data_IF_196793716131
#
_entry.id   IF_196793716131
#
_cell.length_a   1.000
_cell.length_b   1.000
_cell.length_c   1.000
_cell.angle_alpha   90.00
_cell.angle_beta   90.00
_cell.angle_gamma   90.00
#
_symmetry.space_group_name_H-M   'P 1'
#
loop_
_entity.id
_entity.type
_entity.pdbx_description
1 polymer ?
#
# COMPACT_ATOMS: atom_id res chain seq x y z
N UNK A 1 57.00 36.63 -37.28
CA UNK A 1 57.55 36.95 -38.94
C UNK A 1 56.45 38.10 -39.69
N UNK A 2 56.60 39.13 -40.49
CA UNK A 2 55.41 39.61 -41.02
C UNK A 2 54.30 38.29 -41.47
N UNK A 3 52.94 38.55 -41.24
CA UNK A 3 51.47 38.01 -41.70
C UNK A 3 51.87 36.58 -41.18
N UNK A 4 52.29 36.14 -39.59
CA UNK A 4 51.92 35.42 -38.59
C UNK A 4 51.02 35.87 -38.45
N UNK A 5 50.03 34.19 -38.05
CA UNK A 5 48.77 34.14 -36.73
C UNK A 5 48.94 32.90 -36.02
N UNK A 6 48.85 33.16 -35.02
CA UNK A 6 49.06 32.54 -33.76
C UNK A 6 47.52 31.82 -33.07
N UNK A 7 46.88 30.76 -32.99
CA UNK A 7 45.79 30.36 -32.79
C UNK A 7 45.77 30.67 -31.49
N UNK A 8 45.14 31.35 -30.72
CA UNK A 8 45.01 31.34 -28.72
C UNK A 8 42.91 30.72 -28.34
N UNK A 9 43.34 29.76 -27.69
CA UNK A 9 41.96 29.65 -26.82
C UNK A 9 41.75 29.99 -25.55
N UNK A 10 40.66 30.66 -25.72
CA UNK A 10 39.99 31.30 -24.68
C UNK A 10 39.33 30.27 -23.52
N UNK A 11 39.60 29.76 -22.29
CA UNK A 11 38.66 29.26 -21.30
C UNK A 11 38.37 29.80 -20.17
N UNK A 12 36.74 30.29 -20.39
CA UNK A 12 35.86 30.58 -19.30
C UNK A 12 35.66 29.68 -18.71
N UNK A 13 35.67 29.86 -17.18
CA UNK A 13 35.41 29.04 -16.01
C UNK A 13 34.43 29.63 -14.90
N UNK A 14 33.24 29.36 -15.12
CA UNK A 14 32.05 29.93 -14.07
C UNK A 14 32.47 29.20 -12.36
N UNK A 15 32.35 30.06 -11.27
CA UNK A 15 32.30 29.26 -9.79
C UNK A 15 31.12 28.52 -9.90
N UNK A 16 31.42 26.86 -9.50
CA UNK A 16 30.61 26.09 -8.67
C UNK A 16 29.40 26.68 -7.92
N UNK A 17 29.58 27.31 -7.89
CA UNK A 17 28.23 28.34 -6.83
C UNK A 17 27.76 29.51 -7.55
N UNK A 18 27.70 29.50 -8.88
CA UNK A 18 27.08 30.10 -9.66
C UNK A 18 25.54 29.21 -10.74
N UNK A 19 24.32 29.99 -10.13
CA UNK A 19 23.33 29.20 -10.64
C UNK A 19 22.41 29.80 -11.43
N UNK A 20 21.93 29.66 -12.52
CA UNK A 20 21.23 30.04 -13.32
C UNK A 20 20.16 29.56 -13.45
N UNK A 21 19.04 30.43 -13.44
CA UNK A 21 17.65 29.95 -13.74
C UNK A 21 17.04 30.70 -14.94
N UNK A 22 17.58 31.08 -15.62
CA UNK A 22 17.27 31.45 -17.11
C UNK A 22 18.61 31.40 -17.49
N UNK A 23 17.76 31.34 -19.22
CA UNK A 23 19.28 31.42 -20.15
C UNK A 23 20.09 33.12 -19.74
N UNK A 24 21.46 32.89 -19.82
CA UNK A 24 22.10 33.90 -19.61
C UNK A 24 23.08 34.13 -20.34
N UNK A 25 23.04 35.11 -21.00
CA UNK A 25 23.91 35.72 -22.21
C UNK A 25 25.43 36.27 -21.64
N UNK A 26 26.67 35.41 -22.20
CA UNK A 26 27.77 36.49 -21.39
C UNK A 26 28.45 36.35 -22.36
N UNK A 27 29.35 38.06 -22.44
CA UNK A 27 30.41 37.98 -23.28
C UNK A 27 31.74 38.00 -22.96
N UNK A 28 32.42 37.59 -23.48
CA UNK A 28 34.27 37.68 -23.12
C UNK A 28 34.77 38.62 -24.22
N UNK A 29 35.43 39.45 -24.27
CA UNK A 29 36.35 40.41 -24.87
C UNK A 29 37.74 39.99 -24.64
N UNK A 30 38.26 38.78 -25.48
CA UNK A 30 39.97 39.00 -25.04
C UNK A 30 40.38 40.22 -26.26
N UNK A 31 41.45 40.83 -25.39
CA UNK A 31 42.33 42.17 -26.13
C UNK A 31 43.49 41.33 -26.16
N UNK A 32 44.44 41.53 -27.61
CA UNK A 32 45.56 41.65 -27.81
C UNK A 32 46.17 43.12 -28.31
N UNK A 33 47.73 43.19 -27.62
CA UNK A 33 48.09 44.09 -27.21
C UNK A 33 49.28 43.86 -27.91
N UNK A 34 50.33 45.14 -28.36
CA UNK A 34 51.64 45.01 -29.30
C UNK A 34 52.41 44.93 -27.94
N UNK A 35 53.39 44.83 -27.87
CA UNK A 35 54.32 44.37 -26.95
C UNK A 35 55.94 45.34 -27.32
N UNK A 36 55.61 45.82 -28.71
CA UNK A 36 56.88 46.92 -29.78
C UNK A 36 55.94 48.14 -29.93
N UNK A 37 54.79 48.17 -29.47
CA UNK A 37 53.81 49.51 -29.96
C UNK A 37 52.08 49.13 -29.02
N UNK A 38 52.42 50.07 -27.74
CA UNK A 38 51.59 49.55 -26.56
C UNK A 38 50.18 50.37 -27.44
N UNK A 39 50.25 51.20 -28.00
CA UNK A 39 49.13 51.74 -28.66
C UNK A 39 48.42 50.90 -29.64
N UNK A 40 48.95 50.01 -30.00
CA UNK A 40 48.16 49.21 -31.02
C UNK A 40 47.41 47.78 -30.34
N UNK A 41 46.42 47.82 -30.24
CA UNK A 41 45.27 46.70 -29.94
C UNK A 41 44.00 46.54 -30.60
N UNK A 42 44.32 44.74 -30.78
CA UNK A 42 43.04 44.29 -31.04
C UNK A 42 41.78 43.89 -30.26
N UNK A 43 40.88 43.71 -29.95
CA UNK A 43 39.99 42.91 -29.61
C UNK A 43 38.96 42.36 -30.81
N UNK A 44 38.50 40.67 -30.04
CA UNK A 44 37.41 40.65 -30.52
C UNK A 44 36.57 40.12 -29.94
N UNK A 45 34.87 39.84 -29.73
CA UNK A 45 33.68 39.85 -28.86
C UNK A 45 33.24 38.28 -29.14
N UNK A 46 33.32 37.96 -28.16
CA UNK A 46 32.78 36.06 -28.27
C UNK A 46 31.63 36.30 -27.35
N UNK A 47 30.36 35.09 -27.40
CA UNK A 47 29.14 35.01 -27.23
C UNK A 47 29.28 33.79 -26.43
N UNK A 48 28.59 33.32 -25.31
CA UNK A 48 28.20 31.98 -25.01
C UNK A 48 26.80 31.97 -24.19
N UNK A 49 26.07 31.26 -24.41
CA UNK A 49 24.71 30.96 -23.66
C UNK A 49 24.63 29.93 -22.48
N UNK A 50 24.52 30.27 -20.69
CA UNK A 50 24.51 29.46 -19.91
C UNK A 50 22.90 29.02 -19.63
N UNK A 51 22.82 27.97 -20.03
CA UNK A 51 21.29 27.28 -19.90
C UNK A 51 21.02 26.76 -18.81
N UNK A 52 19.59 26.70 -17.92
CA UNK A 52 19.15 26.49 -16.85
C UNK A 52 19.80 25.00 -17.23
N UNK A 53 20.11 24.06 -15.81
CA UNK A 53 20.32 22.68 -15.93
C UNK A 53 18.99 22.42 -14.96
N UNK A 54 17.75 21.39 -15.09
CA UNK A 54 17.42 20.55 -14.60
C UNK A 54 17.52 19.83 -14.00
N UNK A 55 16.85 19.09 -13.69
CA UNK A 55 17.22 17.91 -12.31
C UNK A 55 15.82 17.67 -12.07
N UNK A 56 15.49 16.33 -13.05
CA UNK A 56 14.14 16.18 -12.66
C UNK A 56 14.36 13.79 -12.33
N UNK A 57 13.18 13.35 -11.61
CA UNK A 57 13.09 12.09 -11.68
C UNK A 57 11.94 11.44 -11.55
N UNK A 58 11.61 10.45 -11.67
CA UNK A 58 10.19 9.79 -12.29
C UNK A 58 10.39 8.87 -11.46
N UNK A 59 9.55 8.56 -10.28
CA UNK A 59 9.71 6.87 -9.41
C UNK A 59 8.60 6.52 -9.67
N UNK A 60 8.78 5.17 -10.39
CA UNK A 60 6.88 4.05 -10.59
C UNK A 60 7.10 3.19 -10.06
N UNK A 61 6.63 2.41 -9.99
CA UNK A 61 6.40 0.89 -10.24
C UNK A 61 7.13 0.58 -11.49
N UNK A 62 7.75 -0.61 -11.45
CA UNK A 62 8.34 -1.20 -12.29
C UNK A 62 7.25 -1.83 -13.70
N UNK A 63 5.92 -1.73 -13.67
CA UNK A 63 5.07 -1.69 -14.40
C UNK A 63 4.85 -0.32 -15.23
N UNK A 64 5.31 0.46 -15.10
CA UNK A 64 5.24 2.13 -15.13
C UNK A 64 3.74 2.68 -14.48
N UNK A 65 3.10 2.46 -13.51
CA UNK A 65 2.22 2.93 -12.91
C UNK A 65 3.23 3.61 -11.50
N UNK A 66 2.13 5.08 -11.59
CA UNK A 66 2.77 6.18 -10.57
C UNK A 66 2.39 7.20 -11.10
N UNK A 67 2.70 8.75 -10.84
CA UNK A 67 2.28 10.02 -11.13
C UNK A 67 3.68 10.48 -12.08
N UNK A 68 3.94 11.35 -12.45
CA UNK A 68 4.86 11.94 -13.40
C UNK A 68 5.89 12.52 -12.68
N UNK A 69 7.18 13.03 -13.18
CA UNK A 69 8.17 13.65 -12.74
C UNK A 69 7.90 14.51 -11.80
N UNK A 70 8.38 14.40 -10.38
CA UNK A 70 8.40 15.35 -9.12
C UNK A 70 6.79 15.81 -8.27
N UNK A 71 5.99 14.54 -9.04
CA UNK A 71 5.07 14.86 -8.69
C UNK A 71 4.67 13.84 -7.19
N UNK A 72 3.86 14.62 -6.23
CA UNK A 72 3.50 14.06 -4.81
C UNK A 72 2.30 13.37 -5.17
N UNK A 73 2.64 12.13 -4.24
CA UNK A 73 1.54 11.19 -4.19
C UNK A 73 1.10 11.36 -2.90
N UNK A 74 0.23 12.14 -2.77
CA UNK A 74 -0.47 12.27 -1.62
C UNK A 74 -1.89 11.94 -1.33
N UNK A 75 -2.80 12.23 -2.45
CA UNK A 75 -3.95 11.55 -2.12
C UNK A 75 -4.46 10.37 -2.60
N UNK A 76 -5.56 9.78 -3.19
CA UNK A 76 -5.88 8.66 -4.22
C UNK A 76 -5.70 7.12 -3.41
N UNK A 77 -6.01 6.45 -4.03
CA UNK A 77 -5.81 4.75 -3.94
C UNK A 77 -4.47 4.80 -4.11
N UNK A 78 -3.57 3.53 -3.69
CA UNK A 78 -2.58 2.89 -3.93
C UNK A 78 -2.43 2.86 -5.20
N UNK A 79 -1.32 2.97 -6.10
CA UNK A 79 -1.06 2.49 -7.53
C UNK A 79 -0.55 0.94 -7.29
N UNK A 80 -0.35 0.40 -6.60
CA UNK A 80 -0.12 -1.14 -5.97
C UNK A 80 -0.02 -1.62 -5.23
N UNK A 81 -1.03 -2.64 -4.68
CA UNK A 81 -1.26 -3.21 -3.42
C UNK A 81 -0.87 -4.77 -3.68
N UNK A 82 -0.22 -5.27 -2.37
CA UNK A 82 0.95 -6.15 -2.71
C UNK A 82 -0.14 -7.33 -1.06
N UNK A 83 -0.44 -8.38 -1.47
CA UNK A 83 -0.59 -8.77 0.06
C UNK A 83 0.49 -9.87 0.41
N UNK A 84 0.49 -10.18 1.66
CA UNK A 84 1.31 -10.57 2.38
C UNK A 84 0.52 -11.58 3.69
N UNK A 85 1.04 -12.84 4.38
CA UNK A 85 1.00 -13.46 4.90
C UNK A 85 1.76 -12.92 6.46
N UNK A 86 1.13 -12.46 7.55
CA UNK A 86 2.10 -12.25 8.64
C UNK A 86 2.66 -13.91 9.15
N UNK A 87 3.84 -13.53 9.68
CA UNK A 87 4.58 -14.59 10.33
C UNK A 87 4.57 -14.91 11.71
N UNK A 88 4.28 -16.26 12.26
CA UNK A 88 4.69 -16.06 13.58
C UNK A 88 6.06 -16.22 14.00
N UNK A 89 6.47 -16.23 12.93
CA UNK A 89 7.90 -16.07 12.81
C UNK A 89 8.74 -15.18 13.18
N UNK A 90 9.15 -13.82 14.21
CA UNK A 90 9.63 -12.76 14.57
C UNK A 90 10.70 -12.67 13.74
N UNK A 91 11.77 -13.59 13.48
CA UNK A 91 12.87 -13.35 13.01
C UNK A 91 13.05 -13.80 11.23
N UNK A 92 12.09 -14.11 10.58
CA UNK A 92 11.77 -14.24 9.09
C UNK A 92 10.21 -14.05 9.22
N UNK A 93 9.55 -12.73 9.62
CA UNK A 93 8.16 -12.02 9.31
C UNK A 93 8.00 -12.25 7.76
N UNK A 94 6.65 -12.21 7.32
CA UNK A 94 6.36 -12.06 6.15
C UNK A 94 7.04 -10.89 5.52
N UNK A 95 7.34 -11.28 3.94
CA UNK A 95 8.11 -9.97 3.19
C UNK A 95 7.59 -10.19 1.96
N UNK A 96 7.60 -8.73 1.25
CA UNK A 96 6.96 -8.36 -0.22
C UNK A 96 7.63 -7.22 -0.64
N UNK A 97 7.80 -7.43 -2.25
CA UNK A 97 8.87 -7.06 -2.87
C UNK A 97 8.19 -6.11 -3.46
N UNK A 98 8.51 -4.82 -3.11
CA UNK A 98 7.60 -3.51 -4.47
C UNK A 98 9.26 -3.68 -5.54
N UNK A 99 8.81 -3.51 -6.89
CA UNK A 99 9.65 -3.41 -7.79
C UNK A 99 9.75 -1.86 -7.81
N UNK A 100 10.88 -0.88 -7.78
CA UNK A 100 10.28 0.96 -7.94
C UNK A 100 11.38 0.96 -9.22
N UNK A 101 10.85 1.52 -9.98
CA UNK A 101 11.59 2.39 -11.32
C UNK A 101 12.03 3.35 -10.94
N UNK A 102 13.24 3.95 -11.00
CA UNK A 102 14.07 5.21 -10.96
C UNK A 102 14.79 5.80 -11.96
N UNK A 103 14.01 6.86 -13.08
CA UNK A 103 14.62 7.22 -13.72
C UNK A 103 14.48 8.75 -14.22
N UNK A 104 15.71 9.30 -14.25
CA UNK A 104 16.49 10.62 -13.95
C UNK A 104 16.44 11.17 -15.52
N UNK A 105 16.06 12.16 -15.68
CA UNK A 105 16.22 13.37 -16.51
C UNK A 105 17.20 14.57 -16.13
N UNK A 106 18.36 15.27 -17.20
CA UNK A 106 18.85 16.02 -16.90
C UNK A 106 20.69 16.50 -16.09
N UNK A 107 20.86 16.76 -15.27
CA UNK A 107 22.18 16.64 -14.92
C UNK A 107 22.28 15.23 -13.75
N UNK A 108 23.39 14.61 -14.24
CA UNK A 108 23.66 13.48 -13.59
C UNK A 108 23.42 13.42 -12.00
N UNK A 109 22.98 12.49 -11.01
CA UNK A 109 22.82 12.60 -9.63
C UNK A 109 22.83 10.96 -9.13
N UNK A 110 22.84 10.44 -7.94
CA UNK A 110 22.35 9.50 -7.21
C UNK A 110 21.48 10.12 -6.95
N UNK A 111 20.23 9.58 -6.06
CA UNK A 111 19.31 9.64 -5.34
C UNK A 111 19.07 8.83 -4.24
N UNK A 112 18.85 9.36 -2.93
CA UNK A 112 18.21 8.75 -1.31
C UNK A 112 16.98 8.17 -1.72
N UNK A 113 16.83 6.96 -1.22
CA UNK A 113 15.84 6.09 -1.30
C UNK A 113 15.02 6.10 0.55
N UNK A 114 13.97 6.22 0.24
CA UNK A 114 13.41 6.31 1.77
C UNK A 114 11.47 5.71 1.68
N UNK A 115 11.27 5.29 2.58
CA UNK A 115 9.40 4.31 3.09
C UNK A 115 9.49 4.88 3.90
N UNK A 116 8.24 5.94 4.01
CA UNK A 116 7.49 6.34 5.24
C UNK A 116 5.59 5.86 5.36
N UNK A 117 5.31 6.48 6.45
CA UNK A 117 3.72 6.02 6.75
C UNK A 117 2.76 7.28 6.22
N UNK A 118 3.96 8.50 5.80
CA UNK A 118 2.58 9.44 5.21
C UNK A 118 3.41 10.17 3.91
N UNK A 119 2.94 11.21 3.11
CA UNK A 119 3.51 11.71 2.71
C UNK A 119 4.25 12.97 2.84
N UNK A 120 3.84 13.17 3.68
CA UNK A 120 4.65 14.48 3.88
C UNK A 120 6.56 14.14 4.28
N UNK A 121 6.60 13.30 5.30
CA UNK A 121 7.75 12.61 5.37
C UNK A 121 8.23 13.13 6.76
N UNK A 122 7.49 13.99 7.25
CA UNK A 122 7.75 14.96 8.46
C UNK A 122 8.05 13.95 9.61
N UNK A 123 8.17 12.32 9.47
CA UNK A 123 8.15 12.12 10.62
C UNK A 123 8.82 10.66 10.19
N UNK A 124 9.93 9.91 10.48
CA UNK A 124 10.84 8.48 9.96
C UNK A 124 10.09 7.46 10.75
N UNK A 125 8.47 6.90 11.05
CA UNK A 125 7.95 6.32 10.96
C UNK A 125 7.37 5.32 9.81
N UNK A 126 7.21 3.86 9.93
CA UNK A 126 6.83 3.04 8.93
C UNK A 126 5.02 2.81 9.30
N UNK A 127 4.27 2.54 8.46
CA UNK A 127 3.17 2.44 8.56
C UNK A 127 2.67 1.08 9.51
N UNK A 128 1.83 0.99 10.77
CA UNK A 128 1.54 0.25 11.73
C UNK A 128 1.48 -1.11 10.91
N UNK A 129 2.44 -2.34 11.67
CA UNK A 129 2.18 -3.55 10.56
C UNK A 129 3.47 -4.06 9.99
N UNK A 130 4.02 -2.70 9.61
CA UNK A 130 5.63 -2.99 8.95
C UNK A 130 6.28 -2.50 10.21
N UNK A 131 7.29 -3.68 9.90
CA UNK A 131 8.65 -4.04 10.41
C UNK A 131 9.75 -3.03 10.27
N UNK A 132 10.58 -3.64 8.67
CA UNK A 132 11.35 -2.86 8.29
C UNK A 132 10.80 -2.45 6.69
N UNK A 133 11.84 -1.61 6.00
CA UNK A 133 12.02 -1.35 4.51
C UNK A 133 13.40 -1.34 4.52
N UNK A 134 14.02 -2.24 3.07
CA UNK A 134 15.33 -2.19 2.83
C UNK A 134 15.39 -2.28 1.37
N UNK A 135 16.00 -1.49 0.68
CA UNK A 135 16.50 -1.10 -0.58
C UNK A 135 17.69 -1.95 -1.29
N UNK A 136 17.39 -2.67 -2.44
CA UNK A 136 18.07 -3.44 -3.02
C UNK A 136 18.53 -3.13 -4.33
N UNK A 137 19.69 -3.63 -5.05
CA UNK A 137 20.11 -3.36 -6.40
C UNK A 137 19.04 -4.43 -7.36
N UNK A 138 18.55 -4.49 -8.03
CA UNK A 138 18.36 -6.31 -9.06
C UNK A 138 19.57 -6.31 -9.37
N UNK A 139 19.24 -7.90 -9.12
CA UNK A 139 21.00 -8.78 -9.61
C UNK A 139 21.24 -8.65 -10.88
N UNK A 140 20.16 -8.75 -11.76
CA UNK A 140 20.29 -8.97 -12.83
C UNK A 140 19.23 -7.41 -13.84
N UNK A 141 19.27 -6.33 -12.86
CA UNK A 141 18.86 -5.37 -13.78
C UNK A 141 16.92 -5.13 -14.25
N UNK A 142 16.27 -6.10 -14.19
CA UNK A 142 15.29 -6.69 -15.11
C UNK A 142 13.94 -6.66 -14.62
N UNK A 143 14.22 -7.10 -13.04
CA UNK A 143 13.26 -7.95 -12.16
C UNK A 143 13.86 -7.72 -10.62
N UNK A 144 13.03 -8.59 -9.89
CA UNK A 144 13.41 -8.31 -8.19
C UNK A 144 13.38 -10.06 -8.14
N UNK A 145 13.16 -10.49 -8.38
CA UNK A 145 13.39 -11.99 -8.35
C UNK A 145 15.09 -12.31 -7.78
N UNK A 146 15.78 -11.91 -7.87
CA UNK A 146 16.95 -12.26 -7.44
C UNK A 146 17.59 -10.84 -6.75
N UNK A 147 18.02 -10.26 -5.61
CA UNK A 147 18.18 -8.93 -5.23
C UNK A 147 19.62 -9.36 -5.21
N UNK A 148 20.20 -8.26 -5.30
CA UNK A 148 22.00 -7.96 -5.23
C UNK A 148 21.73 -6.84 -4.06
N UNK A 149 23.10 -6.24 -3.96
CA UNK A 149 23.50 -5.56 -2.82
C UNK A 149 22.18 -4.96 -2.09
N UNK A 150 22.32 -4.31 -0.66
CA UNK A 150 21.40 -3.65 0.04
C UNK A 150 22.04 -2.46 -0.29
N UNK A 151 20.99 -1.15 -1.03
CA UNK A 151 21.72 0.47 -1.14
C UNK A 151 20.74 0.93 -0.21
N UNK A 152 21.48 1.93 0.07
CA UNK A 152 20.33 3.15 0.54
C UNK A 152 20.47 4.65 -0.40
N UNK A 153 21.09 4.48 -1.74
CA UNK A 153 20.54 5.45 -2.63
C UNK A 153 20.65 4.68 -3.81
N UNK A 154 20.65 5.08 -5.21
CA UNK A 154 20.57 4.67 -6.86
C UNK A 154 22.22 4.85 -6.98
N UNK A 155 22.74 4.12 -7.73
CA UNK A 155 23.74 4.45 -8.78
C UNK A 155 24.14 5.81 -9.15
N UNK A 156 24.96 6.39 -9.57
CA UNK A 156 24.78 7.73 -10.29
C UNK A 156 24.00 7.62 -11.46
N UNK A 157 23.12 8.33 -11.43
CA UNK A 157 22.33 8.20 -12.95
C UNK A 157 22.48 9.23 -13.87
N UNK A 158 22.73 9.06 -15.25
CA UNK A 158 23.27 10.48 -16.49
C UNK A 158 21.50 10.38 -17.12
N UNK A 159 21.85 11.86 -17.48
CA UNK A 159 20.85 11.97 -18.61
C UNK A 159 20.02 10.55 -19.10
N UNK A 160 18.38 10.73 -19.13
CA UNK A 160 17.38 9.29 -19.77
C UNK A 160 17.82 8.00 -19.07
N UNK A 161 18.98 8.33 -17.98
CA UNK A 161 19.10 6.79 -17.27
C UNK A 161 18.20 6.59 -16.01
N UNK A 162 18.07 5.02 -16.05
CA UNK A 162 16.93 4.55 -15.17
C UNK A 162 17.73 3.33 -14.20
N UNK A 163 17.43 2.95 -12.84
CA UNK A 163 17.44 2.06 -11.98
C UNK A 163 16.21 1.19 -11.92
N UNK A 164 16.34 -0.17 -11.83
CA UNK A 164 15.43 -0.76 -11.12
C UNK A 164 15.97 -1.13 -9.31
N UNK A 165 14.99 -0.53 -8.34
CA UNK A 165 15.13 -1.02 -7.09
C UNK A 165 14.12 -1.80 -6.77
N UNK A 166 14.42 -3.03 -5.52
CA UNK A 166 13.62 -3.74 -4.74
C UNK A 166 13.27 -3.69 -3.71
N UNK A 167 12.34 -2.47 -3.50
CA UNK A 167 11.66 -2.15 -1.85
C UNK A 167 11.68 -3.45 -1.30
N UNK A 168 12.14 -4.00 -0.92
CA UNK A 168 11.62 -5.30 0.24
C UNK A 168 10.89 -5.02 1.64
N UNK A 169 9.40 -5.14 1.71
CA UNK A 169 8.99 -4.73 2.87
C UNK A 169 8.66 -6.00 4.01
N UNK A 170 9.62 -5.93 5.26
CA UNK A 170 8.68 -6.86 6.23
C UNK A 170 7.93 -5.90 7.21
N UNK A 171 6.46 -7.27 7.18
CA UNK A 171 5.99 -7.11 8.35
C UNK A 171 6.03 -8.11 9.33
N UNK A 172 5.02 -7.01 10.55
CA UNK A 172 4.89 -7.93 11.53
C UNK A 172 3.70 -8.82 11.86
N UNK A 173 3.56 -9.45 12.94
CA UNK A 173 2.72 -10.22 13.41
C UNK A 173 1.33 -9.48 13.51
N UNK A 174 0.40 -9.34 12.90
CA UNK A 174 -0.94 -9.22 12.97
C UNK A 174 -2.27 -9.89 13.35
N UNK A 175 -2.98 -9.15 14.07
CA UNK A 175 -4.08 -10.19 14.96
C UNK A 175 -4.82 -9.89 14.18
N UNK A 176 -5.40 -9.56 13.16
CA UNK A 176 -6.31 -8.93 11.94
C UNK A 176 -5.84 -8.76 10.63
N UNK A 177 -6.21 -8.88 9.62
CA UNK A 177 -6.16 -8.27 8.20
C UNK A 177 -6.25 -6.84 8.19
N UNK A 178 -4.85 -6.26 7.66
CA UNK A 178 -5.07 -5.15 7.94
C UNK A 178 -4.51 -4.47 6.22
N UNK A 179 -4.90 -3.26 5.71
CA UNK A 179 -4.12 -3.07 4.38
C UNK A 179 -3.87 -1.66 4.95
N UNK A 180 -2.31 -1.14 4.99
CA UNK A 180 -1.52 -0.26 5.11
C UNK A 180 -0.92 0.19 3.92
N UNK A 181 -0.62 2.07 3.61
CA UNK A 181 -0.21 2.52 2.75
C UNK A 181 0.89 2.44 3.20
N UNK A 182 1.95 2.83 1.81
CA UNK A 182 3.24 2.90 1.85
C UNK A 182 3.87 3.98 1.10
N UNK A 183 5.01 5.11 1.46
CA UNK A 183 5.08 5.76 0.54
C UNK A 183 6.67 5.74 0.54
N UNK A 184 7.14 5.21 -0.88
CA UNK A 184 8.75 5.56 -1.33
C UNK A 184 8.98 6.67 -1.85
N UNK A 185 9.95 7.24 -1.16
CA UNK A 185 10.62 8.51 -2.08
C UNK A 185 11.88 8.73 -2.58
N UNK A 186 12.08 9.06 -3.46
CA UNK A 186 13.51 9.10 -4.12
C UNK A 186 14.05 10.69 -3.63
N UNK A 187 15.17 11.54 -3.44
CA UNK A 187 15.78 12.91 -3.34
C UNK A 187 16.90 12.95 -3.92
N UNK A 188 16.91 13.88 -4.67
CA UNK A 188 18.86 13.79 -5.51
C UNK A 188 19.35 13.87 -4.18
N UNK A 189 21.20 13.60 -4.06
CA UNK A 189 21.73 13.81 -3.16
C UNK A 189 22.61 15.31 -3.97
N UNK A 190 22.09 15.97 -4.94
CA UNK A 190 22.91 16.92 -5.04
C UNK A 190 21.90 18.03 -5.71
N UNK A 191 22.33 19.41 -5.70
CA UNK A 191 21.04 20.84 -5.90
C UNK A 191 21.75 21.03 -7.27
N UNK A 192 21.01 21.34 -8.75
CA UNK A 192 21.28 21.71 -9.43
C UNK A 192 19.89 22.59 -10.08
N UNK A 193 19.52 24.10 -10.21
CA UNK A 193 19.35 25.09 -10.58
C UNK A 193 18.20 25.89 -9.64
N UNK A 194 17.80 24.78 -8.33
CA UNK A 194 16.40 24.98 -7.57
C UNK A 194 17.42 24.88 -6.25
N UNK A 195 16.77 25.97 -5.48
CA UNK A 195 16.77 25.85 -3.87
C UNK A 195 16.28 24.28 -3.12
N UNK A 196 15.67 23.60 -4.04
CA UNK A 196 15.53 22.42 -3.27
C UNK A 196 15.49 21.32 -4.50
N UNK A 197 16.03 20.07 -3.58
CA UNK A 197 16.75 18.86 -4.80
C UNK A 197 15.55 18.21 -5.76
N UNK A 198 15.53 17.59 -6.80
CA UNK A 198 14.85 16.56 -7.75
C UNK A 198 14.20 15.74 -6.64
N UNK A 199 12.81 15.36 -6.55
CA UNK A 199 12.54 14.30 -5.46
C UNK A 199 11.33 13.83 -5.95
N UNK A 200 10.87 12.60 -5.81
CA UNK A 200 9.77 12.30 -6.36
C UNK A 200 8.77 11.22 -5.02
N UNK A 201 7.65 10.86 -5.66
CA UNK A 201 6.76 9.88 -4.25
C UNK A 201 5.83 8.87 -4.94
N UNK A 202 5.98 7.84 -4.72
CA UNK A 202 4.88 6.97 -5.12
C UNK A 202 4.38 6.49 -4.10
N UNK A 203 3.07 6.64 -3.45
CA UNK A 203 1.67 5.60 -2.81
C UNK A 203 1.51 4.50 -3.23
N UNK A 204 1.91 3.15 -2.55
CA UNK A 204 1.35 1.83 -2.64
C UNK A 204 0.67 1.57 -1.39
N UNK A 205 0.36 0.20 -1.43
CA UNK A 205 0.08 -0.32 -0.42
C UNK A 205 0.19 -2.22 -0.16
N UNK A 206 0.32 -2.08 1.54
CA UNK A 206 0.53 -3.84 1.68
C UNK A 206 -0.58 -4.12 2.53
N UNK A 207 -1.76 -5.08 2.58
CA UNK A 207 -2.58 -6.03 2.62
C UNK A 207 -2.09 -7.11 3.42
N UNK A 208 -1.95 -6.82 4.85
CA UNK A 208 -1.02 -7.89 5.87
C UNK A 208 -2.19 -8.74 6.56
N UNK A 209 -2.11 -9.91 5.80
CA UNK A 209 -2.93 -11.18 6.53
C UNK A 209 -2.47 -11.65 7.99
N UNK A 210 -3.72 -11.80 8.95
CA UNK A 210 -3.06 -12.26 9.96
C UNK A 210 -3.03 -13.79 9.82
N UNK A 211 -2.13 -14.05 10.83
CA UNK A 211 -1.60 -15.58 10.87
C UNK A 211 -2.78 -16.35 11.62
N UNK A 212 -3.66 -15.38 11.82
CA UNK A 212 -4.90 -15.91 12.77
C UNK A 212 -5.83 -15.73 12.38
N UNK A 213 -6.27 -15.19 11.12
CA UNK A 213 -7.28 -15.03 9.99
C UNK A 213 -8.53 -16.03 10.66
N UNK A 214 -8.98 -16.53 11.52
CA UNK A 214 -10.08 -17.31 11.49
C UNK A 214 -10.89 -16.86 10.35
N UNK A 215 -10.97 -17.88 9.36
CA UNK A 215 -12.09 -17.69 8.21
C UNK A 215 -13.16 -17.08 8.13
N UNK A 216 -13.52 -16.38 7.53
CA UNK A 216 -14.60 -15.44 8.05
C UNK A 216 -16.05 -16.09 7.58
N UNK A 217 -16.81 -16.84 8.70
CA UNK A 217 -18.02 -17.15 8.18
C UNK A 217 -18.78 -16.28 7.92
N UNK A 218 -19.60 -16.76 7.08
CA UNK A 218 -20.67 -16.12 6.33
C UNK A 218 -21.91 -16.75 6.48
N UNK A 219 -22.81 -15.59 7.53
CA UNK A 219 -24.60 -15.98 7.45
C UNK A 219 -25.31 -15.05 6.68
N UNK A 220 -25.96 -16.10 5.62
CA UNK A 220 -26.58 -15.62 4.27
C UNK A 220 -28.08 -16.47 4.50
N UNK A 221 -29.33 -15.89 4.03
CA UNK A 221 -29.82 -14.32 3.60
C UNK A 221 -30.17 -13.64 4.98
N UNK A 222 -30.81 -12.30 4.66
CA UNK A 222 -31.34 -11.58 5.61
C UNK A 222 -32.76 -12.10 5.39
N UNK A 223 -33.38 -12.03 6.08
CA UNK A 223 -34.85 -12.36 6.14
C UNK A 223 -35.68 -11.59 7.10
N UNK A 224 -37.16 -11.09 6.57
CA UNK A 224 -38.03 -10.38 6.99
C UNK A 224 -39.56 -11.28 7.02
N UNK A 225 -40.03 -11.52 7.80
CA UNK A 225 -41.85 -12.46 8.03
C UNK A 225 -42.39 -11.50 8.96
N UNK A 226 -43.93 -11.10 8.84
CA UNK A 226 -44.77 -11.17 10.26
C UNK A 226 -45.34 -12.40 10.85
N UNK A 227 -45.21 -11.85 11.96
CA UNK A 227 -45.39 -13.06 13.14
C UNK A 227 -47.07 -12.69 13.90
N UNK A 228 -47.81 -13.24 14.40
CA UNK A 228 -49.40 -12.95 14.61
C UNK A 228 -48.47 -12.80 16.38
N UNK A 229 -49.29 -11.66 17.69
CA UNK A 229 -49.12 -12.03 18.59
C UNK A 229 -49.20 -13.83 18.77
N UNK A 230 -48.12 -13.58 19.97
CA UNK A 230 -48.13 -15.41 20.10
C UNK A 230 -47.85 -16.19 19.58
N UNK A 231 -47.46 -15.74 17.57
CA UNK A 231 -46.94 -16.67 16.89
C UNK A 231 -45.55 -17.19 16.46
N UNK A 232 -45.29 -18.08 16.13
CA UNK A 232 -43.94 -17.96 15.80
C UNK A 232 -43.41 -17.94 14.23
N UNK A 233 -42.22 -17.75 13.82
CA UNK A 233 -41.80 -17.47 12.65
C UNK A 233 -40.44 -18.38 12.58
N UNK A 234 -39.97 -19.35 11.45
CA UNK A 234 -39.04 -20.10 11.56
C UNK A 234 -37.93 -19.39 9.89
N UNK A 235 -37.43 -19.10 10.30
CA UNK A 235 -36.51 -17.97 9.12
C UNK A 235 -34.95 -19.06 8.94
N UNK A 236 -34.67 -19.34 7.55
CA UNK A 236 -33.52 -20.37 7.06
C UNK A 236 -32.18 -19.65 6.97
N UNK A 237 -31.67 -19.99 7.49
CA UNK A 237 -30.05 -19.34 7.08
C UNK A 237 -29.00 -20.51 6.34
N UNK A 238 -28.33 -19.88 6.24
CA UNK A 238 -27.05 -20.59 5.44
C UNK A 238 -25.54 -20.06 6.13
N UNK A 239 -24.82 -20.53 7.25
CA UNK A 239 -23.56 -20.66 7.66
C UNK A 239 -22.81 -21.06 7.06
N UNK A 240 -21.79 -20.44 6.36
CA UNK A 240 -20.98 -20.58 4.97
C UNK A 240 -19.62 -20.51 5.58
N UNK A 241 -18.58 -21.45 5.11
CA UNK A 241 -17.40 -21.61 5.51
C UNK A 241 -16.53 -21.22 3.73
N UNK A 242 -16.20 -20.03 3.30
CA UNK A 242 -15.78 -19.98 2.34
C UNK A 242 -14.26 -20.20 1.90
N UNK A 243 -13.29 -20.29 2.89
CA UNK A 243 -11.98 -20.96 2.93
C UNK A 243 -11.68 -22.23 2.66
N UNK A 244 -10.75 -22.25 2.19
CA UNK A 244 -10.17 -23.63 1.62
C UNK A 244 -9.53 -24.61 3.04
N UNK A 245 -9.75 -23.65 3.66
CA UNK A 245 -9.24 -24.65 5.52
C UNK A 245 -10.93 -24.57 6.60
N UNK A 246 -10.69 -25.65 7.35
CA UNK A 246 -11.68 -26.64 8.44
C UNK A 246 -12.13 -24.92 9.38
N UNK A 247 -12.91 -24.55 9.43
CA UNK A 247 -13.31 -23.45 10.74
C UNK A 247 -13.26 -24.50 12.06
N UNK A 248 -12.38 -24.19 13.20
CA UNK A 248 -12.28 -25.02 14.24
C UNK A 248 -12.07 -24.17 15.32
N UNK A 249 -12.93 -24.46 16.76
CA UNK A 249 -12.64 -23.88 17.52
C UNK A 249 -13.63 -23.42 18.73
N UNK A 250 -13.39 -22.96 20.00
CA UNK A 250 -14.41 -22.63 20.80
C UNK A 250 -15.05 -21.55 20.62
N UNK A 251 -15.97 -21.38 19.82
CA UNK A 251 -16.94 -19.84 19.30
C UNK A 251 -18.04 -20.95 20.05
N UNK A 252 -19.44 -19.70 20.70
CA UNK A 252 -20.09 -19.60 20.95
C UNK A 252 -21.53 -18.58 19.92
N UNK A 253 -22.70 -18.95 19.67
CA UNK A 253 -23.80 -18.45 18.96
C UNK A 253 -24.35 -17.15 19.93
N UNK A 254 -24.41 -16.16 19.73
CA UNK A 254 -24.84 -15.35 20.63
C UNK A 254 -26.34 -14.82 19.86
N UNK A 255 -27.66 -14.80 20.60
CA UNK A 255 -28.67 -14.33 19.41
C UNK A 255 -29.23 -12.84 20.43
N UNK A 256 -29.68 -11.94 19.72
CA UNK A 256 -29.84 -10.77 20.30
C UNK A 256 -31.37 -10.09 19.54
N UNK A 257 -32.80 -10.20 20.48
CA UNK A 257 -33.57 -9.06 20.14
C UNK A 257 -33.57 -8.25 20.14
N UNK A 258 -34.13 -7.45 19.47
CA UNK A 258 -34.25 -5.71 19.61
C UNK A 258 -35.27 -5.23 20.19
N UNK A 259 -36.56 -6.15 20.74
CA UNK A 259 -37.70 -6.16 21.51
C UNK A 259 -37.68 -7.21 22.79
N UNK A 260 -37.65 -7.12 24.15
CA UNK A 260 -37.94 -8.16 24.89
C UNK A 260 -39.14 -8.90 24.79
N UNK A 261 -40.11 -8.64 24.36
CA UNK A 261 -41.22 -9.25 23.81
C UNK A 261 -41.14 -10.54 23.07
N UNK A 262 -39.59 -10.56 22.15
CA UNK A 262 -39.56 -11.69 21.71
C UNK A 262 -38.31 -13.05 22.00
N UNK A 263 -38.37 -13.83 21.78
CA UNK A 263 -37.73 -15.12 22.63
C UNK A 263 -37.00 -15.93 20.83
N UNK A 264 -35.54 -16.36 20.80
CA UNK A 264 -35.34 -16.42 19.57
C UNK A 264 -34.68 -17.88 20.17
N UNK A 265 -34.72 -18.74 19.49
CA UNK A 265 -33.97 -19.94 19.74
C UNK A 265 -33.53 -20.51 18.00
N UNK A 266 -31.99 -21.07 17.78
CA UNK A 266 -31.38 -21.34 16.93
C UNK A 266 -30.99 -23.32 16.69
N UNK A 267 -31.39 -23.55 15.48
CA UNK A 267 -31.43 -25.28 15.61
C UNK A 267 -30.53 -25.36 14.58
N UNK A 268 -29.83 -26.43 14.51
CA UNK A 268 -29.48 -26.73 13.06
C UNK A 268 -30.44 -27.93 12.28
N UNK A 269 -30.79 -27.38 11.01
CA UNK A 269 -31.64 -28.39 9.82
C UNK A 269 -30.88 -29.70 9.97
N UNK A 270 -31.26 -30.92 10.69
CA UNK A 270 -30.58 -32.27 9.87
C UNK A 270 -31.02 -32.34 9.52
N UNK A 271 -32.18 -32.48 8.61
CA UNK A 271 -32.61 -33.14 7.27
C UNK A 271 -32.48 -32.28 6.04
N UNK A 272 -32.01 -30.91 6.63
CA UNK A 272 -32.45 -30.46 5.46
C UNK A 272 -33.41 -29.72 4.27
N UNK A 273 -34.15 -30.15 4.92
CA UNK A 273 -36.10 -29.54 4.74
C UNK A 273 -36.04 -28.21 4.75
N UNK A 274 -35.38 -27.81 5.18
CA UNK A 274 -35.51 -25.97 5.38
C UNK A 274 -37.03 -25.81 6.61
N UNK A 275 -37.47 -27.08 7.15
CA UNK A 275 -38.79 -26.59 8.19
C UNK A 275 -38.18 -27.26 9.76
N UNK A 276 -38.77 -26.18 10.48
CA UNK A 276 -38.36 -26.58 11.99
C UNK A 276 -39.33 -28.25 12.62
N UNK A 277 -38.53 -29.19 12.90
CA UNK A 277 -39.13 -30.46 12.77
C UNK A 277 -38.76 -31.07 14.32
N UNK A 278 -38.79 -32.04 15.31
CA UNK A 278 -38.58 -32.58 16.80
C UNK A 278 -36.86 -33.14 16.45
N UNK A 279 -36.43 -33.52 14.97
CA UNK A 279 -35.32 -34.03 14.69
C UNK A 279 -33.93 -32.70 14.62
N UNK A 280 -34.26 -31.88 14.55
CA UNK A 280 -33.85 -30.55 15.05
C UNK A 280 -32.86 -30.45 15.65
N UNK A 281 -31.66 -30.06 16.09
CA UNK A 281 -31.09 -29.77 17.14
C UNK A 281 -30.68 -28.53 17.45
N UNK A 282 -31.42 -28.13 19.10
CA UNK A 282 -30.54 -26.79 19.13
C UNK A 282 -29.58 -26.73 19.48
N UNK A 283 -29.07 -25.28 18.98
CA UNK A 283 -26.95 -25.17 18.45
C UNK A 283 -26.95 -24.02 19.65
N UNK A 284 -26.10 -23.88 20.24
CA UNK A 284 -25.19 -22.75 20.81
C UNK A 284 -23.79 -22.63 21.23
N UNK A 285 -23.51 -23.48 20.30
CA UNK A 285 -21.43 -23.44 20.55
C UNK A 285 -21.57 -24.06 18.68
N UNK A 286 -19.90 -23.49 18.46
CA UNK A 286 -19.65 -24.24 17.38
C UNK A 286 -19.53 -25.97 17.43
N UNK A 287 -19.18 -26.66 18.90
CA UNK A 287 -19.38 -27.85 19.30
C UNK A 287 -20.34 -28.55 18.78
N UNK A 288 -21.55 -27.57 18.59
CA UNK A 288 -22.97 -28.44 18.55
C UNK A 288 -22.80 -28.59 16.97
N UNK A 289 -22.10 -28.47 16.00
CA UNK A 289 -22.43 -28.47 14.81
C UNK A 289 -21.68 -29.91 14.32
N UNK A 290 -21.96 -30.33 13.59
CA UNK A 290 -21.61 -31.77 12.99
C UNK A 290 -19.81 -31.80 12.54
N UNK A 291 -19.33 -32.66 13.77
CA UNK A 291 -17.90 -32.45 13.77
C UNK A 291 -17.50 -31.72 14.88
N UNK A 292 -18.15 -30.33 14.84
CA UNK A 292 -17.79 -29.73 16.15
C UNK A 292 -16.63 -28.22 15.15
N UNK A 293 -17.31 -28.18 14.04
CA UNK A 293 -16.87 -27.61 12.85
C UNK A 293 -17.31 -26.89 11.51
N UNK A 294 -17.41 -26.10 10.74
CA UNK A 294 -17.71 -25.54 9.88
C UNK A 294 -16.36 -26.04 8.96
N UNK A 295 -17.25 -27.42 7.99
CA UNK A 295 -15.28 -27.61 6.98
C UNK A 295 -15.06 -26.68 5.68
N UNK A 296 -14.38 -26.86 5.15
CA UNK A 296 -13.48 -25.99 3.96
C UNK A 296 -14.97 -26.11 3.19
N UNK A 297 -15.41 -25.07 2.71
CA UNK A 297 -16.53 -24.71 1.36
C UNK A 297 -17.58 -25.01 2.08
N UNK A 298 -17.57 -25.63 3.30
CA UNK A 298 -18.77 -25.99 3.29
C UNK A 298 -19.93 -25.42 3.81
N UNK A 299 -21.30 -25.48 3.68
CA UNK A 299 -22.69 -24.67 3.74
C UNK A 299 -23.63 -25.29 5.06
N UNK A 300 -23.82 -24.85 5.96
CA UNK A 300 -24.27 -25.51 7.26
C UNK A 300 -25.81 -24.67 7.10
N UNK A 301 -26.79 -25.46 7.27
CA UNK A 301 -28.52 -25.46 7.15
C UNK A 301 -28.92 -24.90 8.44
N UNK A 302 -29.22 -23.73 8.81
CA UNK A 302 -29.72 -23.39 10.50
C UNK A 302 -31.13 -22.42 10.04
N UNK A 303 -31.73 -23.03 11.09
CA UNK A 303 -32.95 -22.48 11.67
C UNK A 303 -33.00 -21.29 12.52
N UNK A 304 -33.45 -20.38 12.32
CA UNK A 304 -33.57 -19.13 13.52
C UNK A 304 -35.33 -19.32 13.94
N UNK A 305 -35.69 -19.67 15.02
CA UNK A 305 -37.37 -19.79 15.44
C UNK A 305 -37.53 -18.65 16.34
N UNK A 306 -37.98 -17.31 15.93
CA UNK A 306 -38.15 -16.27 16.19
C UNK A 306 -39.82 -16.20 16.82
N UNK A 307 -40.49 -16.04 17.89
CA UNK A 307 -41.31 -16.43 18.79
C UNK A 307 -41.64 -15.13 19.48
N UNK A 308 -42.76 -14.49 19.18
CA UNK A 308 -43.26 -13.29 19.71
C UNK A 308 -44.32 -13.90 20.33
N UNK A 309 -43.59 -13.74 22.58
CA UNK A 309 -44.52 -14.21 23.69
C UNK A 309 -45.35 -13.02 24.40
N UNK A 310 -45.20 -11.78 23.76
CA UNK A 310 -47.00 -11.33 23.82
C UNK A 310 -48.13 -11.03 22.94
N UNK A 311 -49.04 -11.11 24.07
CA UNK A 311 -50.11 -11.57 23.19
C UNK A 311 -51.08 -9.96 22.69
N UNK A 312 -50.27 -8.97 23.05
CA UNK A 312 -50.63 -7.38 22.63
C UNK A 312 -50.14 -6.87 21.56
N UNK A 313 -48.99 -7.30 21.48
CA UNK A 313 -47.85 -6.75 20.18
C UNK A 313 -48.42 -6.50 19.22
N UNK A 314 -49.28 -5.41 18.96
CA UNK A 314 -49.33 -5.09 17.59
C UNK A 314 -48.64 -3.72 16.60
N UNK A 315 -47.85 -4.02 15.41
CA UNK A 315 -47.12 -3.38 14.77
C UNK A 315 -45.89 -3.34 15.07
N UNK A 316 -45.03 -4.21 16.23
CA UNK A 316 -43.66 -3.85 16.63
C UNK A 316 -42.92 -4.82 15.61
N UNK A 317 -41.80 -3.96 15.43
CA UNK A 317 -40.88 -4.45 14.68
C UNK A 317 -39.89 -4.74 15.67
N UNK A 318 -39.30 -6.37 15.52
CA UNK A 318 -37.90 -7.17 16.22
C UNK A 318 -37.06 -7.26 15.22
N UNK A 319 -35.97 -6.84 15.40
CA UNK A 319 -34.81 -6.99 14.59
C UNK A 319 -34.16 -8.30 16.34
N UNK A 320 -33.75 -9.55 14.85
CA UNK A 320 -32.79 -10.54 15.74
C UNK A 320 -31.68 -10.94 14.77
N UNK A 321 -30.63 -10.54 15.62
CA UNK A 321 -29.09 -10.72 15.15
C UNK A 321 -28.67 -12.06 15.53
N UNK A 322 -28.23 -12.97 14.54
CA UNK A 322 -27.37 -13.82 15.37
C UNK A 322 -25.95 -13.64 14.75
N UNK A 323 -25.05 -13.96 16.05
CA UNK A 323 -23.68 -13.80 15.85
C UNK A 323 -22.70 -14.57 16.29
N UNK A 324 -22.08 -15.31 15.65
CA UNK A 324 -20.79 -16.57 16.16
C UNK A 324 -19.62 -15.53 17.03
N UNK A 325 -19.20 -15.89 18.34
CA UNK A 325 -18.85 -15.10 19.23
C UNK A 325 -17.36 -16.31 19.75
N UNK A 326 -16.10 -15.02 19.64
CA UNK A 326 -15.18 -16.03 20.28
C UNK A 326 -15.35 -15.81 22.09
N UNK A 327 -14.57 -16.60 22.51
CA UNK A 327 -14.11 -16.53 24.17
C UNK A 327 -14.46 -14.80 24.65
N UNK A 328 -13.79 -14.05 24.03
CA UNK A 328 -14.09 -12.81 24.34
C UNK A 328 -15.18 -11.65 23.93
N UNK A 329 -15.55 -12.49 23.85
CA UNK A 329 -17.48 -11.84 23.15
C UNK A 329 -17.25 -11.22 21.38
N UNK A 330 -15.84 -11.37 20.97
CA UNK A 330 -15.26 -10.70 19.44
C UNK A 330 -16.61 -11.62 18.43
N UNK A 331 -17.43 -10.74 17.25
CA UNK A 331 -17.83 -11.52 16.45
C UNK A 331 -16.67 -11.47 15.48
N UNK A 332 -17.66 -12.89 15.01
CA UNK A 332 -16.76 -13.53 13.54
C UNK A 332 -17.18 -13.67 12.56
N UNK A 333 -18.63 -13.83 13.23
CA UNK A 333 -19.79 -14.05 11.76
C UNK A 333 -20.82 -13.38 12.56
N UNK A 334 -22.40 -12.83 11.61
CA UNK A 334 -23.28 -12.10 12.21
C UNK A 334 -24.14 -11.98 10.94
#
# INVERSE_FOLDING_TARGET
>A
AANSSVPVVVKVRFPSSYTVTTNTVFEVTPQAQSVGDGGKTSTIKDQGTLTPVSQLVDLTNADNTGLGNGAVDNSGAAWKTITVKSSDNAVTGGQVIFPLTVKHTGVGTEYLLSAHASSDFSSLTLPAGVNRVRFYASSNGTDCSVLGNEIGKTRYLNDGQSQLVCAVVEVDKVNKDVTVPIYFRVISTSFVGTDNPAQDMIKNAVTIQSVNSVPQLEFTPDLHAQVAPLGTVVYRHLLTNPAATDFTGSYGFIINNSESSFNSVLFLDVDGDGKFSSGDLNIRTLADLPGGKVAAHEQIQLLLQVTNVANNNLNQTNTTIVSLTDSSNQVIAS
#
